data_IF_531380090078
#
_entry.id   IF_531380090078
#
_cell.length_a   1.000
_cell.length_b   1.000
_cell.length_c   1.000
_cell.angle_alpha   90.00
_cell.angle_beta   90.00
_cell.angle_gamma   90.00
#
_symmetry.space_group_name_H-M   'P 1'
#
loop_
_entity.id
_entity.type
_entity.pdbx_description
1 polymer ?
#
# COMPACT_ATOMS: atom_id res chain seq x y z
N UNK A 1 26.13 19.60 5.69
CA UNK A 1 24.79 19.11 6.09
C UNK A 1 23.40 18.87 4.84
N UNK A 2 23.65 18.01 4.32
CA UNK A 2 23.03 17.70 3.02
C UNK A 2 21.11 18.03 3.32
N UNK A 3 20.86 18.86 2.20
CA UNK A 3 19.54 18.52 1.84
C UNK A 3 18.89 17.80 1.23
N UNK A 4 18.07 16.45 1.94
CA UNK A 4 17.55 15.45 1.76
C UNK A 4 16.86 16.11 0.45
N UNK A 5 16.37 15.44 -0.70
CA UNK A 5 15.44 16.01 -1.50
C UNK A 5 14.13 15.34 -0.78
N UNK A 6 12.68 15.91 -0.64
CA UNK A 6 11.84 15.36 0.09
C UNK A 6 11.05 14.38 -0.97
N UNK A 7 11.11 14.57 -2.12
CA UNK A 7 10.51 13.40 -3.12
C UNK A 7 11.09 11.81 -2.86
N UNK A 8 12.24 11.48 -2.70
CA UNK A 8 13.01 10.54 -2.69
C UNK A 8 12.85 9.46 -1.09
N UNK A 9 12.69 10.92 -0.22
CA UNK A 9 12.32 10.19 1.72
C UNK A 9 10.67 9.34 1.60
N UNK A 10 9.88 9.95 0.80
CA UNK A 10 8.40 9.92 0.21
C UNK A 10 8.36 8.41 -0.52
N UNK A 11 8.93 8.62 -1.70
CA UNK A 11 9.03 7.18 -2.16
C UNK A 11 9.64 6.00 -1.40
N UNK A 12 10.48 6.13 -0.64
CA UNK A 12 11.41 5.01 0.28
C UNK A 12 9.80 4.71 1.15
N UNK A 13 9.28 5.31 1.82
CA UNK A 13 8.76 5.02 2.72
C UNK A 13 7.05 4.16 2.12
N UNK A 14 6.69 5.32 1.40
CA UNK A 14 5.84 4.62 0.30
C UNK A 14 5.60 3.13 0.09
N UNK A 15 6.93 2.98 -0.42
CA UNK A 15 7.19 1.70 -1.11
C UNK A 15 7.27 0.43 0.08
N UNK A 16 8.07 0.90 0.92
CA UNK A 16 8.39 0.10 2.24
C UNK A 16 7.04 -0.40 3.15
N UNK A 17 6.24 0.74 2.69
CA UNK A 17 5.00 0.40 3.77
C UNK A 17 3.85 -0.56 2.68
N UNK A 18 4.15 -0.72 1.26
CA UNK A 18 3.33 -1.59 0.45
C UNK A 18 3.76 -2.67 0.87
N UNK A 19 5.10 -2.53 0.27
CA UNK A 19 5.97 -4.17 0.86
C UNK A 19 5.27 -4.90 2.11
N UNK A 20 5.13 -4.06 3.01
CA UNK A 20 4.59 -4.64 4.46
C UNK A 20 3.69 -4.92 4.83
N UNK A 21 2.18 -4.43 3.63
CA UNK A 21 0.76 -4.55 3.57
C UNK A 21 0.74 -5.65 2.78
N UNK A 22 1.40 -6.11 1.36
CA UNK A 22 1.65 -7.27 0.84
C UNK A 22 1.74 -8.44 1.48
N UNK A 23 2.75 -8.22 2.78
CA UNK A 23 3.44 -9.36 3.51
C UNK A 23 2.58 -9.52 4.29
N UNK A 24 1.93 -8.59 4.99
CA UNK A 24 0.52 -9.24 6.38
C UNK A 24 -0.62 -9.57 6.11
N UNK A 25 -0.90 -8.73 4.57
CA UNK A 25 -2.50 -8.60 4.94
C UNK A 25 -2.99 -9.88 3.81
N UNK A 26 -2.54 -10.98 3.07
CA UNK A 26 -2.40 -11.72 1.94
C UNK A 26 -3.60 -12.67 2.50
N UNK A 27 -4.19 -13.44 3.35
CA UNK A 27 -4.73 -13.91 3.92
C UNK A 27 -6.04 -14.93 3.83
N UNK A 28 -6.85 -14.14 3.17
CA UNK A 28 -8.47 -14.15 2.64
C UNK A 28 -8.74 -15.08 1.48
N UNK A 29 -7.61 -15.13 0.57
CA UNK A 29 -7.38 -15.79 -0.40
C UNK A 29 -6.57 -16.79 -0.44
N UNK A 30 -6.16 -17.59 0.64
CA UNK A 30 -5.40 -18.84 0.70
C UNK A 30 -5.22 -19.16 -0.41
N UNK A 31 -6.07 -19.42 -1.20
CA UNK A 31 -6.91 -21.09 -1.83
C UNK A 31 -6.63 -20.41 -3.59
N UNK A 32 -6.76 -19.26 -3.37
CA UNK A 32 -7.17 -18.81 -5.19
C UNK A 32 -5.50 -18.36 -5.73
N UNK A 33 -4.85 -18.39 -6.73
CA UNK A 33 -3.68 -17.61 -7.54
C UNK A 33 -3.92 -16.63 -7.47
N UNK A 34 -2.90 -15.49 -6.52
CA UNK A 34 -3.21 -13.75 -6.75
C UNK A 34 -2.08 -13.70 -7.47
N UNK A 35 -2.63 -12.99 -8.74
CA UNK A 35 -2.31 -12.94 -9.77
C UNK A 35 -1.88 -11.07 -10.05
N UNK A 36 -2.44 -10.08 -9.13
CA UNK A 36 -2.10 -8.47 -9.07
C UNK A 36 -2.39 -7.99 -7.65
N UNK A 37 -1.84 -7.29 -7.25
CA UNK A 37 -2.12 -6.29 -6.18
C UNK A 37 -2.39 -4.80 -6.72
N UNK A 38 -3.20 -4.30 -6.57
CA UNK A 38 -3.30 -2.65 -7.00
C UNK A 38 -3.35 -1.42 -5.69
N UNK A 39 -2.15 -0.77 -6.39
CA UNK A 39 -2.09 0.43 -5.35
C UNK A 39 -2.44 1.12 -5.77
N UNK A 40 -2.81 2.39 -4.38
CA UNK A 40 -2.91 3.81 -4.72
C UNK A 40 -3.09 4.78 -3.43
N UNK A 41 -3.01 5.76 -3.75
CA UNK A 41 -3.18 6.95 -2.78
C UNK A 41 -4.25 6.64 -2.46
N UNK A 42 -5.28 7.33 -1.54
CA UNK A 42 -6.30 8.24 -0.91
C UNK A 42 -6.15 9.51 -0.87
N UNK A 43 -7.39 10.47 -1.09
CA UNK A 43 -6.53 11.84 -0.71
C UNK A 43 -8.05 12.09 0.46
N UNK A 44 -7.67 13.76 0.56
CA UNK A 44 -8.47 13.91 1.73
C UNK A 44 -10.06 13.68 1.43
N UNK A 45 -10.69 13.73 -0.13
CA UNK A 45 -11.96 13.51 -0.48
C UNK A 45 -12.18 12.21 -0.32
N UNK A 46 -11.54 10.91 0.65
CA UNK A 46 -11.79 9.59 -0.28
C UNK A 46 -11.13 9.21 -1.14
N UNK A 47 -11.08 9.58 -2.70
CA UNK A 47 -10.82 9.39 -3.57
C UNK A 47 -9.36 8.53 -3.89
N UNK A 48 -9.17 7.22 -4.27
CA UNK A 48 -7.91 6.52 -4.65
C UNK A 48 -7.44 7.38 -5.72
N UNK A 49 -6.02 7.49 -6.35
CA UNK A 49 -5.02 7.77 -7.18
C UNK A 49 -4.02 6.59 -7.41
N UNK A 50 -3.26 7.34 -8.55
CA UNK A 50 -2.36 6.25 -8.88
C UNK A 50 -1.11 6.36 -8.62
N UNK A 51 -0.27 5.87 -7.72
CA UNK A 51 1.20 5.68 -7.34
C UNK A 51 2.09 6.91 -8.31
N UNK A 52 2.88 7.06 -7.94
CA UNK A 52 4.40 7.52 -8.70
C UNK A 52 4.69 6.65 -9.26
N UNK A 53 5.44 6.87 -10.75
CA UNK A 53 5.64 5.82 -11.46
C UNK A 53 6.80 5.02 -11.53
N UNK A 54 7.64 5.90 -10.50
CA UNK A 54 8.65 5.14 -9.62
C UNK A 54 8.80 4.47 -8.71
N UNK A 55 7.42 4.32 -7.70
CA UNK A 55 7.08 3.49 -6.58
C UNK A 55 6.43 2.46 -7.40
N UNK A 56 5.72 2.89 -8.39
CA UNK A 56 5.38 1.59 -8.92
C UNK A 56 6.57 0.33 -9.59
N UNK A 57 7.42 1.16 -10.82
CA UNK A 57 8.45 0.23 -11.16
C UNK A 57 9.43 -0.42 -10.03
N UNK A 58 9.56 0.48 -8.76
CA UNK A 58 10.49 -0.06 -7.36
C UNK A 58 9.34 -1.32 -7.00
N UNK A 59 8.17 -1.24 -6.68
CA UNK A 59 7.41 -2.81 -6.41
C UNK A 59 7.69 -3.59 -6.90
N UNK A 60 7.45 -3.31 -8.68
CA UNK A 60 7.73 -4.36 -9.34
C UNK A 60 8.74 -4.91 -9.31
N UNK A 61 9.74 -4.43 -9.35
CA UNK A 61 10.74 -4.77 -9.01
C UNK A 61 11.22 -5.81 -7.98
N UNK A 62 10.58 -6.32 -6.72
CA UNK A 62 10.32 -6.84 -5.62
C UNK A 62 9.28 -7.91 -5.06
N UNK A 63 8.37 -7.69 -6.13
CA UNK A 63 6.86 -8.83 -5.75
C UNK A 63 7.38 -9.45 -6.76
N UNK A 64 6.71 -10.88 -6.68
CA UNK A 64 6.05 -11.86 -7.30
C UNK A 64 4.98 -12.13 -8.07
N UNK A 65 4.10 -11.12 -7.43
CA UNK A 65 2.71 -10.54 -7.66
C UNK A 65 2.70 -9.24 -8.68
N UNK A 66 2.16 -8.93 -9.95
CA UNK A 66 2.10 -7.97 -10.63
C UNK A 66 1.91 -7.05 -9.88
N UNK A 67 2.34 -5.36 -10.05
CA UNK A 67 1.72 -4.34 -9.15
C UNK A 67 1.31 -3.75 -9.93
N UNK A 68 -0.02 -3.13 -9.82
CA UNK A 68 -0.24 -2.01 -11.03
C UNK A 68 -1.46 -1.20 -10.43
N UNK A 69 -1.33 -0.14 -10.97
CA UNK A 69 -2.09 1.34 -10.19
C UNK A 69 -3.52 0.89 -10.27
N UNK A 70 -4.21 1.36 -9.21
CA UNK A 70 -5.67 1.47 -9.23
C UNK A 70 -6.84 2.06 -10.27
N UNK A 71 -5.84 2.51 -10.94
CA UNK A 71 -6.70 3.24 -12.43
C UNK A 71 -6.57 1.60 -13.33
N UNK A 72 -5.58 0.48 -12.95
CA UNK A 72 -5.72 -0.58 -13.89
C UNK A 72 -6.68 -1.96 -13.34
N UNK A 73 -7.16 -1.35 -11.67
CA UNK A 73 -8.42 -1.86 -11.55
C UNK A 73 -9.69 -1.84 -11.68
N UNK A 74 -10.39 -2.62 -11.70
CA UNK A 74 -12.32 -2.61 -11.43
C UNK A 74 -12.08 -2.89 -9.57
N UNK A 75 -12.87 -1.62 -9.20
CA UNK A 75 -13.60 -2.65 -7.68
C UNK A 75 -14.78 -1.83 -7.27
N UNK A 76 -15.14 -2.69 -7.44
CA UNK A 76 -16.81 -3.32 -7.18
C UNK A 76 -16.93 -4.16 -5.62
N UNK A 77 -17.66 -4.90 -5.80
CA UNK A 77 -18.04 -6.42 -4.76
C UNK A 77 -16.94 -7.28 -5.06
N UNK A 78 -16.00 -6.90 -5.57
CA UNK A 78 -14.40 -7.89 -5.51
C UNK A 78 -13.15 -6.39 -6.68
N UNK A 79 -12.39 -7.07 -6.34
CA UNK A 79 -10.70 -6.01 -6.62
C UNK A 79 -10.56 -7.00 -7.89
N UNK A 80 -10.68 -6.84 -9.21
CA UNK A 80 -10.25 -7.47 -10.13
C UNK A 80 -9.26 -6.19 -11.19
N UNK A 81 -8.00 -6.75 -11.31
CA UNK A 81 -7.12 -6.31 -12.68
C UNK A 81 -7.25 -6.81 -14.30
N UNK A 82 -8.08 -5.15 -14.66
CA UNK A 82 -7.91 -5.26 -15.93
C UNK A 82 -7.49 -6.09 -17.41
N UNK A 83 -6.02 -6.06 -17.04
CA UNK A 83 -5.18 -6.39 -17.89
C UNK A 83 -5.51 -7.83 -18.32
N UNK A 84 -6.16 -8.95 -17.01
CA UNK A 84 -5.87 -10.18 -17.11
C UNK A 84 -6.74 -10.72 -16.42
N UNK A 85 -8.14 -10.47 -16.29
CA UNK A 85 -9.51 -10.36 -15.54
C UNK A 85 -9.35 -11.34 -14.10
N UNK A 86 -8.22 -11.08 -13.68
CA UNK A 86 -8.26 -11.83 -12.44
C UNK A 86 -8.18 -10.83 -10.78
N UNK A 87 -8.62 -12.13 -10.18
CA UNK A 87 -8.83 -11.48 -8.56
C UNK A 87 -7.36 -10.53 -8.31
N UNK A 88 -8.00 -9.51 -7.49
CA UNK A 88 -6.54 -8.56 -7.18
C UNK A 88 -6.73 -8.23 -5.60
N UNK A 89 -5.99 -7.72 -5.06
CA UNK A 89 -6.21 -6.95 -3.61
C UNK A 89 -5.70 -5.38 -4.01
N UNK A 90 -6.58 -4.64 -3.66
CA UNK A 90 -6.40 -3.18 -3.63
C UNK A 90 -5.72 -3.02 -1.81
N UNK A 91 -4.88 -2.24 -2.02
CA UNK A 91 -3.88 -1.16 -1.07
C UNK A 91 -3.63 0.02 -1.28
N UNK A 92 -4.14 0.39 -0.05
CA UNK A 92 -3.99 2.00 -0.39
C UNK A 92 -3.57 2.03 1.05
N UNK A 93 -2.49 4.05 0.34
CA UNK A 93 -2.25 4.81 1.45
C UNK A 93 -2.72 6.16 1.68
N UNK A 94 -3.39 6.19 2.63
CA UNK A 94 -4.14 7.55 2.96
C UNK A 94 -3.54 8.72 3.85
N UNK A 95 -2.68 8.22 4.17
CA UNK A 95 -1.82 9.75 4.99
C UNK A 95 -0.68 9.26 5.34
N UNK A 96 1.01 9.78 5.94
CA UNK A 96 1.44 9.60 6.19
C UNK A 96 2.04 11.17 6.83
N UNK A 97 1.99 10.92 8.00
CA UNK A 97 2.79 12.10 8.50
C UNK A 97 3.67 11.85 9.39
N UNK A 98 5.00 12.78 9.80
CA UNK A 98 6.35 12.35 9.47
C UNK A 98 6.31 13.57 10.92
N UNK A 99 6.96 12.66 12.49
CA UNK A 99 7.23 14.02 12.92
C UNK A 99 9.11 14.18 12.89
N UNK A 100 9.34 13.27 12.33
CA UNK A 100 11.00 13.06 12.20
C UNK A 100 11.01 12.59 10.86
N UNK A 101 12.53 12.82 9.98
CA UNK A 101 12.99 11.87 9.27
C UNK A 101 12.53 10.95 9.23
N UNK A 102 12.89 10.00 10.16
CA UNK A 102 12.87 8.66 11.12
C UNK A 102 11.38 7.92 11.79
N UNK A 103 10.73 8.74 12.29
CA UNK A 103 9.45 8.27 12.97
C UNK A 103 8.52 9.49 11.85
N UNK A 104 7.50 8.15 11.47
CA UNK A 104 6.33 8.46 10.32
C UNK A 104 5.08 8.04 11.37
N UNK A 105 3.43 8.05 11.07
CA UNK A 105 2.42 7.43 11.29
C UNK A 105 1.67 8.17 9.95
N UNK A 106 1.68 6.32 9.88
CA UNK A 106 0.96 6.15 8.19
C UNK A 106 -0.50 5.71 8.58
N UNK A 107 -1.58 6.19 7.99
CA UNK A 107 -2.43 5.64 7.59
C UNK A 107 -2.99 4.82 6.41
N UNK A 108 -3.30 3.74 6.59
CA UNK A 108 -3.47 2.43 5.25
C UNK A 108 -3.60 1.29 5.37
N UNK A 109 -3.98 0.30 4.53
CA UNK A 109 -4.54 -1.12 4.61
C UNK A 109 -4.80 -1.25 3.23
N UNK A 110 -5.74 -2.23 3.19
CA UNK A 110 -6.61 -3.28 2.02
C UNK A 110 -7.67 -3.30 1.99
N UNK A 111 -8.39 -3.77 0.64
CA UNK A 111 -9.41 -3.98 0.46
C UNK A 111 -9.51 -5.34 -0.89
N UNK A 112 -10.46 -5.97 -0.56
CA UNK A 112 -10.77 -7.49 -0.83
C UNK A 112 -12.18 -7.35 -1.66
N UNK A 113 -13.00 -6.56 -1.77
CA UNK A 113 -14.36 -6.56 -1.91
C UNK A 113 -15.07 -6.63 -1.04
N UNK A 114 -16.52 -7.43 -0.95
CA UNK A 114 -17.23 -8.15 0.24
C UNK A 114 -16.91 -8.83 1.01
N UNK A 115 -15.36 -9.31 0.62
CA UNK A 115 -14.81 -10.15 1.67
C UNK A 115 -13.94 -9.76 3.31
N UNK A 116 -13.02 -8.59 2.92
CA UNK A 116 -12.44 -8.16 3.88
C UNK A 116 -12.10 -6.70 3.58
N UNK A 117 -12.07 -5.87 4.47
CA UNK A 117 -11.03 -4.74 4.53
C UNK A 117 -10.64 -4.20 5.73
N UNK A 118 -9.92 -3.51 5.66
CA UNK A 118 -9.11 -2.83 7.13
C UNK A 118 -8.04 -2.19 6.41
N UNK A 119 -8.31 -0.77 7.37
CA UNK A 119 -7.05 0.59 7.28
C UNK A 119 -7.09 0.97 9.30
N UNK A 120 -5.40 0.70 8.80
CA UNK A 120 -5.24 0.96 10.31
C UNK A 120 -3.99 1.99 10.10
N UNK A 121 -3.63 2.37 11.65
CA UNK A 121 -2.42 3.43 11.81
C UNK A 121 -1.50 2.68 12.11
N UNK A 122 -0.21 2.66 11.37
CA UNK A 122 1.10 2.48 11.64
C UNK A 122 1.76 3.44 12.55
N UNK A 123 2.64 3.10 13.20
CA UNK A 123 4.01 3.62 13.31
C UNK A 123 5.11 3.59 12.83
N UNK A 124 5.60 3.92 11.36
CA UNK A 124 6.81 4.18 10.72
C UNK A 124 8.56 4.11 11.65
N UNK A 125 9.02 3.60 11.78
CA UNK A 125 9.94 3.65 12.03
C UNK A 125 11.53 2.92 11.36
N UNK A 126 12.83 4.40 10.93
CA UNK A 126 13.55 4.40 9.83
C UNK A 126 14.82 3.25 11.35
N UNK A 127 15.02 2.44 10.95
CA UNK A 127 16.19 1.70 11.57
C UNK A 127 17.27 1.13 10.45
N UNK A 128 18.33 1.21 10.86
CA UNK A 128 19.89 1.42 9.89
C UNK A 128 19.24 1.37 8.75
N UNK A 129 18.56 2.22 8.05
CA UNK A 129 18.29 2.36 6.40
C UNK A 129 17.20 1.21 5.94
N UNK A 130 16.09 0.94 6.76
CA UNK A 130 14.76 -0.36 6.89
C UNK A 130 13.82 0.61 7.99
N UNK A 131 13.07 0.56 7.12
CA UNK A 131 11.51 0.79 7.99
C UNK A 131 10.70 -0.52 8.08
N UNK A 132 10.36 0.22 9.45
CA UNK A 132 10.16 -1.47 9.84
C UNK A 132 8.40 -0.34 10.78
N UNK A 133 7.32 -1.19 10.92
CA UNK A 133 5.72 -0.92 11.10
C UNK A 133 5.12 -1.67 12.63
N UNK A 134 4.48 -0.64 12.89
CA UNK A 134 3.84 -1.00 14.31
C UNK A 134 2.57 -1.02 14.00
N UNK A 135 0.97 -1.32 14.19
CA UNK A 135 0.08 -1.01 14.68
C UNK A 135 0.24 -0.73 15.51
N UNK A 136 -0.63 1.19 15.69
CA UNK A 136 -0.95 1.65 17.14
C UNK A 136 -2.29 1.91 17.00
N UNK A 137 -2.99 1.81 15.99
CA UNK A 137 -4.36 1.61 16.04
C UNK A 137 -5.31 0.34 15.22
N UNK A 138 -6.00 -0.04 15.27
CA UNK A 138 -6.95 -0.52 14.51
C UNK A 138 -7.82 -0.30 14.01
N UNK A 139 -8.21 0.38 12.86
CA UNK A 139 -9.38 0.81 11.83
C UNK A 139 -10.41 -0.37 12.18
N UNK A 140 -11.39 0.10 11.89
CA UNK A 140 -12.32 -0.86 11.86
C UNK A 140 -12.40 -2.09 10.77
N UNK A 141 -12.79 -3.26 11.31
CA UNK A 141 -13.09 -4.33 10.32
C UNK A 141 -14.31 -4.43 9.57
N UNK A 142 -14.31 -4.29 8.16
CA UNK A 142 -15.77 -4.32 7.32
C UNK A 142 -15.85 -5.81 6.39
#
# INVERSE_FOLDING_TARGET
>A
MSKVEPSKHHTDIEMSFFNHLFKNNSATFKNEPKTAYCVGLTDNQGRIRDINKSTLIALNQKQSNHVVNYSECEVKDKVISKSDNSLAILFTISNIQCSSRTDCIIKGGYYEGNLSSQINTYLAKELDGKWEFSVVEFGPVS
#
